data_IF_738316785131
#
_entry.id   IF_738316785131
#
_cell.length_a   1.000
_cell.length_b   1.000
_cell.length_c   1.000
_cell.angle_alpha   90.00
_cell.angle_beta   90.00
_cell.angle_gamma   90.00
#
_symmetry.space_group_name_H-M   'P 1'
#
loop_
_entity.id
_entity.type
_entity.pdbx_description
1 polymer ?
#
# COMPACT_ATOMS: atom_id res chain seq x y z
N UNK A 1 24.64 -79.77 -23.91
CA UNK A 1 24.15 -78.46 -22.71
C UNK A 1 23.81 -76.98 -23.43
N UNK A 2 22.56 -76.85 -23.23
CA UNK A 2 22.03 -75.25 -24.15
C UNK A 2 21.76 -74.53 -22.87
N UNK A 3 22.63 -73.62 -22.42
CA UNK A 3 21.96 -72.41 -21.54
C UNK A 3 21.07 -71.34 -21.86
N UNK A 4 19.90 -71.51 -20.87
CA UNK A 4 18.76 -70.40 -21.23
C UNK A 4 18.89 -68.97 -20.97
N UNK A 5 19.19 -68.16 -21.38
CA UNK A 5 19.47 -66.49 -21.11
C UNK A 5 18.05 -66.62 -20.78
N UNK A 6 17.83 -65.79 -19.64
CA UNK A 6 16.31 -65.02 -18.88
C UNK A 6 16.82 -63.73 -18.95
N UNK A 7 16.07 -63.20 -19.75
CA UNK A 7 16.12 -61.38 -19.91
C UNK A 7 14.99 -60.85 -19.19
N UNK A 8 15.18 -60.19 -18.29
CA UNK A 8 14.11 -59.50 -17.51
C UNK A 8 14.61 -57.95 -17.79
N UNK A 9 13.37 -57.73 -18.07
CA UNK A 9 12.45 -56.61 -18.88
C UNK A 9 12.00 -55.72 -17.10
N UNK A 10 12.77 -54.48 -17.48
CA UNK A 10 13.05 -53.77 -15.92
C UNK A 10 11.98 -52.77 -16.86
N UNK A 11 10.62 -52.47 -16.32
CA UNK A 11 9.28 -51.56 -16.38
C UNK A 11 9.52 -50.79 -15.89
N UNK A 12 10.27 -49.41 -16.31
CA UNK A 12 9.98 -48.18 -15.68
C UNK A 12 8.82 -47.75 -15.44
N UNK A 13 8.20 -47.43 -14.40
CA UNK A 13 7.35 -46.90 -13.87
C UNK A 13 7.57 -44.80 -13.96
N UNK A 14 7.14 -44.17 -15.01
CA UNK A 14 7.09 -43.01 -15.01
C UNK A 14 6.03 -42.22 -14.45
N UNK A 15 5.97 -41.87 -12.77
CA UNK A 15 5.08 -41.48 -12.24
C UNK A 15 4.97 -39.92 -12.67
N UNK A 16 3.65 -39.40 -14.05
CA UNK A 16 3.98 -37.84 -14.01
C UNK A 16 3.34 -37.31 -12.80
N UNK A 17 3.94 -36.60 -12.87
CA UNK A 17 3.60 -35.22 -11.06
C UNK A 17 2.41 -34.21 -11.96
N UNK A 18 0.91 -34.29 -11.38
CA UNK A 18 0.26 -33.65 -12.17
C UNK A 18 0.83 -32.60 -11.31
N UNK A 19 0.66 -31.32 -12.23
CA UNK A 19 0.92 -29.89 -11.66
C UNK A 19 -0.83 -29.80 -11.32
N UNK A 20 -1.09 -29.42 -10.53
CA UNK A 20 -2.54 -28.93 -9.61
C UNK A 20 -2.71 -27.92 -10.67
N UNK A 21 -3.95 -27.44 -11.31
CA UNK A 21 -4.02 -26.14 -11.85
C UNK A 21 -4.01 -24.94 -10.33
N UNK A 22 -3.17 -24.16 -10.32
CA UNK A 22 -2.96 -23.05 -9.27
C UNK A 22 -4.54 -22.25 -10.07
N UNK A 23 -5.36 -22.02 -8.82
CA UNK A 23 -6.54 -21.46 -9.18
C UNK A 23 -6.45 -20.17 -8.84
N UNK A 24 -6.48 -19.04 -9.79
CA UNK A 24 -6.00 -17.79 -9.35
C UNK A 24 -7.22 -17.08 -8.60
N UNK A 25 -7.04 -17.08 -7.36
CA UNK A 25 -7.99 -16.34 -6.62
C UNK A 25 -8.77 -15.13 -7.07
N UNK A 26 -9.84 -15.22 -8.01
CA UNK A 26 -10.65 -14.14 -8.24
C UNK A 26 -11.15 -13.17 -7.67
N UNK A 27 -10.84 -11.75 -7.63
CA UNK A 27 -11.29 -10.78 -6.44
C UNK A 27 -12.33 -10.70 -6.47
N UNK A 28 -12.93 -10.47 -5.18
CA UNK A 28 -14.37 -10.11 -5.18
C UNK A 28 -14.83 -8.91 -6.02
N UNK A 29 -16.17 -9.07 -6.70
CA UNK A 29 -16.63 -8.19 -7.73
C UNK A 29 -16.86 -6.86 -7.22
N UNK A 30 -16.70 -6.16 -8.15
CA UNK A 30 -16.28 -4.47 -7.86
C UNK A 30 -14.64 -4.15 -7.42
N UNK A 31 -13.43 -4.89 -7.70
CA UNK A 31 -12.27 -4.96 -7.06
C UNK A 31 -11.31 -5.62 -8.47
N UNK A 32 -10.32 -4.63 -8.65
CA UNK A 32 -9.64 -4.60 -9.61
C UNK A 32 -7.79 -4.08 -9.17
N UNK A 33 -6.92 -4.86 -9.25
CA UNK A 33 -5.74 -5.11 -9.25
C UNK A 33 -5.20 -3.23 -9.94
N UNK A 34 -4.87 -2.43 -9.52
CA UNK A 34 -4.41 -1.28 -10.25
C UNK A 34 -3.46 -1.31 -11.00
N UNK A 35 -2.57 -2.30 -11.19
CA UNK A 35 -1.73 -2.23 -12.64
C UNK A 35 -2.63 -2.92 -13.71
N UNK A 36 -3.41 -3.64 -13.99
CA UNK A 36 -4.75 -3.89 -15.11
C UNK A 36 -5.69 -2.13 -15.19
N UNK A 37 -5.63 -1.65 -14.56
CA UNK A 37 -6.25 -0.28 -14.97
C UNK A 37 -4.76 0.73 -15.27
N UNK A 38 -4.09 0.71 -14.73
CA UNK A 38 -2.81 2.04 -14.84
C UNK A 38 -1.50 1.43 -14.83
N UNK A 39 -0.66 1.00 -15.34
CA UNK A 39 1.06 0.01 -14.98
C UNK A 39 1.82 1.31 -14.70
N UNK A 40 1.46 2.69 -14.79
CA UNK A 40 2.32 3.91 -14.81
C UNK A 40 2.36 4.66 -13.28
N UNK A 41 1.26 4.04 -12.13
CA UNK A 41 1.26 4.26 -11.22
C UNK A 41 2.43 3.27 -10.75
N UNK A 42 3.18 3.77 -10.08
CA UNK A 42 4.28 2.81 -9.14
C UNK A 42 3.38 2.82 -7.81
N UNK A 43 3.83 1.06 -7.96
CA UNK A 43 3.41 0.35 -6.29
C UNK A 43 4.63 0.24 -5.48
N UNK A 44 4.41 0.90 -4.46
CA UNK A 44 5.54 0.38 -3.43
C UNK A 44 4.46 0.15 -1.79
N UNK A 45 4.10 -1.09 -1.77
CA UNK A 45 3.21 -1.82 -1.34
C UNK A 45 3.55 -1.94 0.47
N UNK A 46 3.60 -1.29 1.26
CA UNK A 46 4.87 -0.53 2.14
C UNK A 46 4.36 -2.06 3.48
N UNK A 47 3.22 -2.46 3.80
CA UNK A 47 2.81 -3.52 4.27
C UNK A 47 2.48 -4.91 3.94
N UNK A 48 3.41 -5.17 2.54
CA UNK A 48 3.81 -6.98 1.71
C UNK A 48 5.13 -6.72 2.13
N UNK A 49 6.18 -5.81 3.33
CA UNK A 49 6.98 -6.32 3.38
C UNK A 49 7.68 -5.64 4.75
N UNK A 50 8.57 -5.61 4.98
CA UNK A 50 9.51 -4.88 6.11
C UNK A 50 9.83 -3.48 6.60
N UNK A 51 9.24 -2.61 5.61
CA UNK A 51 9.75 -1.25 5.85
C UNK A 51 8.67 -0.62 6.03
N UNK A 52 7.80 -0.59 7.36
CA UNK A 52 6.67 -0.58 7.55
C UNK A 52 6.82 -0.20 9.20
N UNK A 53 6.05 0.24 9.99
CA UNK A 53 6.14 0.69 11.41
C UNK A 53 5.67 -0.79 12.40
N UNK A 54 5.21 -1.91 11.44
CA UNK A 54 5.33 -3.26 11.86
C UNK A 54 6.53 -3.76 12.09
N UNK A 55 7.75 -3.10 11.43
CA UNK A 55 9.33 -4.16 10.89
C UNK A 55 8.87 -5.57 10.17
N UNK A 56 7.39 -6.00 9.80
CA UNK A 56 7.35 -6.79 9.08
C UNK A 56 6.02 -6.73 8.65
N UNK A 57 5.91 -8.19 7.57
CA UNK A 57 4.84 -7.94 6.94
C UNK A 57 3.52 -7.82 7.51
N UNK A 58 2.33 -6.97 7.10
CA UNK A 58 1.10 -7.13 8.13
C UNK A 58 0.38 -8.39 7.41
N UNK A 59 -0.31 -9.12 8.50
CA UNK A 59 -1.05 -10.26 8.26
C UNK A 59 -2.40 -10.40 6.81
N UNK A 60 -1.99 -10.71 6.18
CA UNK A 60 -2.82 -10.50 4.76
C UNK A 60 -2.38 -10.19 3.65
N UNK A 61 -1.26 -9.80 3.54
CA UNK A 61 -0.70 -8.90 1.96
C UNK A 61 0.55 -10.26 1.78
N UNK A 62 0.08 -10.91 1.11
CA UNK A 62 0.85 -11.95 0.64
C UNK A 62 1.65 -11.63 -0.92
N UNK A 63 1.25 -10.34 -1.31
CA UNK A 63 1.77 -9.65 -2.49
C UNK A 63 1.82 -8.07 -2.16
N UNK A 64 3.08 -7.70 -3.24
CA UNK A 64 3.02 -6.33 -2.98
C UNK A 64 2.28 -5.66 -4.22
N UNK A 65 1.17 -6.03 -3.96
CA UNK A 65 0.18 -5.51 -4.94
C UNK A 65 -1.12 -4.23 -5.06
N UNK A 66 -1.15 -3.54 -5.06
CA UNK A 66 -2.36 -2.30 -4.89
C UNK A 66 -3.99 -2.86 -5.36
N UNK A 67 -5.04 -3.38 -4.75
CA UNK A 67 -5.95 -3.62 -5.24
C UNK A 67 -6.87 -2.57 -5.04
N UNK A 68 -7.72 -2.33 -5.89
CA UNK A 68 -8.70 -0.91 -5.21
C UNK A 68 -9.91 -1.46 -5.86
N UNK A 69 -11.36 -0.52 -4.97
CA UNK A 69 -12.72 -0.90 -6.09
C UNK A 69 -12.10 -0.55 -7.93
N UNK A 70 -12.53 -1.55 -8.84
CA UNK A 70 -12.41 0.09 -9.96
C UNK A 70 -12.91 1.12 -10.13
N UNK A 71 -14.05 1.67 -9.56
CA UNK A 71 -13.97 3.29 -9.68
C UNK A 71 -12.80 3.93 -8.88
N UNK A 72 -12.10 3.86 -7.53
CA UNK A 72 -11.02 4.14 -6.99
C UNK A 72 -9.73 4.32 -8.06
N UNK A 73 -9.59 3.01 -8.83
CA UNK A 73 -8.41 2.49 -9.48
C UNK A 73 -8.83 3.43 -11.06
N UNK A 74 -10.01 3.32 -11.31
CA UNK A 74 -9.98 4.21 -12.84
C UNK A 74 -10.14 6.13 -12.42
N UNK A 75 -10.44 6.14 -11.09
CA UNK A 75 -10.29 7.99 -10.77
C UNK A 75 -8.56 8.38 -10.37
N UNK A 76 -8.21 7.03 -9.70
CA UNK A 76 -6.24 7.41 -9.63
C UNK A 76 -5.65 7.38 -11.04
N UNK A 77 -6.15 6.72 -11.82
CA UNK A 77 -5.67 6.40 -13.50
C UNK A 77 -6.09 7.91 -14.17
N UNK A 78 -6.94 8.37 -13.74
CA UNK A 78 -7.08 10.02 -14.23
C UNK A 78 -6.17 10.97 -13.65
N UNK A 79 -5.95 11.08 -12.17
CA UNK A 79 -5.35 11.92 -11.71
C UNK A 79 -3.27 11.39 -12.10
N UNK A 80 -3.26 9.94 -12.28
CA UNK A 80 -2.04 10.06 -13.16
C UNK A 80 -1.72 10.26 -14.46
N UNK A 81 -2.92 10.56 -14.93
CA UNK A 81 -2.79 11.28 -16.57
C UNK A 81 -2.59 12.56 -16.14
N UNK A 82 -3.13 13.25 -15.22
CA UNK A 82 -3.27 14.85 -15.45
C UNK A 82 -1.71 15.11 -15.27
N UNK A 83 -0.99 14.52 -13.93
CA UNK A 83 0.32 14.42 -13.62
C UNK A 83 1.24 14.62 -14.59
N UNK A 84 0.97 13.17 -15.35
CA UNK A 84 2.50 12.64 -16.20
C UNK A 84 2.82 13.95 -17.24
N UNK A 85 2.13 14.82 -17.30
CA UNK A 85 2.25 15.77 -18.61
C UNK A 85 3.49 16.78 -17.69
N UNK A 86 3.94 16.88 -16.57
CA UNK A 86 4.61 17.40 -16.06
C UNK A 86 5.66 16.95 -15.23
N UNK A 87 5.73 15.30 -16.21
CA UNK A 87 7.07 14.51 -15.50
C UNK A 87 7.22 13.97 -14.23
N UNK A 88 5.99 13.74 -13.47
CA UNK A 88 5.30 13.36 -12.42
C UNK A 88 5.33 12.18 -12.61
N UNK A 89 4.37 11.28 -11.25
CA UNK A 89 4.18 10.02 -11.56
C UNK A 89 3.47 9.47 -9.76
N UNK A 90 2.82 9.08 -9.89
CA UNK A 90 1.89 8.72 -8.29
C UNK A 90 2.72 7.37 -8.20
N UNK A 91 2.87 7.46 -6.71
CA UNK A 91 3.50 6.16 -5.36
C UNK A 91 2.77 5.97 -4.28
N UNK A 92 2.13 4.45 -4.90
CA UNK A 92 0.69 4.27 -3.84
C UNK A 92 1.92 3.29 -2.79
N UNK A 93 1.65 3.33 -1.53
CA UNK A 93 2.05 2.76 -0.36
C UNK A 93 0.98 1.85 -0.14
N UNK A 94 -0.31 1.83 0.02
CA UNK A 94 -1.32 0.85 0.61
C UNK A 94 -2.73 1.18 -0.09
N UNK A 95 -3.34 0.56 -0.26
CA UNK A 95 -4.61 0.60 -0.93
C UNK A 95 -6.01 -0.43 -0.02
N UNK A 96 -6.39 -1.36 -0.44
CA UNK A 96 -7.18 -2.35 -0.02
C UNK A 96 -6.59 -2.96 0.96
N UNK A 97 -6.84 -2.72 2.42
CA UNK A 97 -6.05 -3.61 3.63
C UNK A 97 -7.04 -4.01 4.19
N UNK A 98 -7.02 -5.58 4.25
CA UNK A 98 -8.01 -6.36 4.63
C UNK A 98 -8.04 -6.41 6.36
N UNK A 99 -9.62 -6.54 6.85
CA UNK A 99 -9.50 -6.25 8.23
C UNK A 99 -8.84 -7.16 9.15
N UNK A 100 -8.23 -8.39 8.81
CA UNK A 100 -7.34 -9.06 9.58
C UNK A 100 -6.22 -8.18 9.61
N UNK A 101 -5.70 -7.32 8.83
CA UNK A 101 -4.61 -6.21 8.76
C UNK A 101 -4.82 -4.88 9.93
N UNK A 102 -5.96 -5.16 9.46
CA UNK A 102 -6.31 -3.87 10.64
C UNK A 102 -6.41 -4.47 12.26
N UNK A 103 -7.01 -5.06 12.52
CA UNK A 103 -6.82 -6.20 13.63
C UNK A 103 -5.22 -6.66 13.94
N UNK A 104 -4.10 -6.89 13.42
CA UNK A 104 -2.86 -7.42 13.52
C UNK A 104 -2.43 -5.85 14.12
N UNK A 105 -2.36 -4.45 13.26
CA UNK A 105 -1.83 -4.04 13.82
C UNK A 105 -2.17 -3.10 15.06
N UNK A 106 -3.79 -3.38 15.34
CA UNK A 106 -4.11 -3.04 16.58
C UNK A 106 -3.62 -3.74 18.01
N UNK A 107 -3.46 -4.82 17.71
CA UNK A 107 -3.10 -6.28 18.51
C UNK A 107 -1.48 -5.46 18.90
N UNK A 108 -0.78 -5.69 17.93
CA UNK A 108 0.71 -5.22 17.78
C UNK A 108 0.63 -4.05 18.50
N UNK A 109 -0.05 -2.58 18.70
CA UNK A 109 -0.37 -0.85 19.39
C UNK A 109 -0.47 -1.66 20.49
N UNK A 110 -1.02 -2.93 21.15
CA UNK A 110 -1.48 -3.07 22.41
C UNK A 110 -0.15 -3.82 23.50
N UNK A 111 0.44 -4.74 22.68
CA UNK A 111 1.85 -5.00 23.18
C UNK A 111 2.65 -3.90 23.38
N UNK A 112 2.46 -2.79 23.39
CA UNK A 112 3.50 -1.60 23.66
C UNK A 112 4.74 -1.75 23.42
N UNK A 113 5.51 -0.90 23.97
CA UNK A 113 7.08 -0.45 23.56
C UNK A 113 7.32 1.11 23.61
N UNK A 114 8.79 1.13 23.83
CA UNK A 114 9.02 2.83 23.33
C UNK A 114 8.38 3.31 22.12
N UNK A 115 8.83 4.87 22.02
CA UNK A 115 9.15 5.68 21.01
C UNK A 115 9.51 4.70 19.49
N UNK A 116 9.76 4.90 18.60
CA UNK A 116 10.28 4.60 17.17
C UNK A 116 10.76 6.06 16.48
N UNK A 117 12.01 6.31 16.77
CA UNK A 117 12.74 7.25 15.84
C UNK A 117 11.74 7.29 14.40
N UNK A 118 11.68 6.61 13.90
CA UNK A 118 11.18 6.51 12.67
C UNK A 118 9.86 6.40 11.76
N UNK A 119 9.29 6.11 12.80
CA UNK A 119 7.77 5.58 13.01
C UNK A 119 6.58 6.71 13.73
N UNK A 120 7.21 6.82 15.24
CA UNK A 120 6.69 7.59 16.09
C UNK A 120 7.32 8.14 17.04
N UNK A 121 8.09 9.28 16.95
CA UNK A 121 9.47 9.72 18.08
C UNK A 121 8.92 9.84 18.71
N UNK A 122 7.49 10.92 19.16
CA UNK A 122 6.92 11.52 19.92
C UNK A 122 5.96 10.75 20.78
N UNK A 123 5.31 9.41 20.62
CA UNK A 123 4.31 8.86 21.21
C UNK A 123 4.76 7.37 21.47
N UNK A 124 4.29 6.63 22.43
CA UNK A 124 4.75 5.46 22.80
C UNK A 124 3.50 4.69 21.63
N UNK A 125 3.80 3.59 21.44
CA UNK A 125 3.47 2.46 21.00
C UNK A 125 1.59 2.09 21.22
N UNK A 126 1.74 1.84 22.51
CA UNK A 126 0.45 1.76 23.32
C UNK A 126 -0.43 2.86 23.10
N UNK A 127 -0.02 4.28 23.34
CA UNK A 127 -1.11 5.22 22.55
C UNK A 127 -0.91 5.65 21.13
N UNK A 128 -0.66 4.82 20.43
CA UNK A 128 -0.87 5.30 18.67
C UNK A 128 -2.50 5.44 18.56
N UNK A 129 -3.23 4.21 19.04
CA UNK A 129 -4.99 3.82 18.91
C UNK A 129 -5.35 5.49 19.75
N UNK A 130 -5.27 5.70 20.49
CA UNK A 130 -5.66 6.92 21.45
C UNK A 130 -5.82 8.22 20.77
N UNK A 131 -4.30 8.07 20.43
CA UNK A 131 -4.09 9.38 19.59
C UNK A 131 -4.47 9.63 18.27
N UNK A 132 -5.37 8.24 17.52
CA UNK A 132 -5.83 8.11 16.26
C UNK A 132 -5.27 7.99 15.33
N UNK A 133 -3.67 7.85 15.35
CA UNK A 133 -2.50 7.51 14.61
C UNK A 133 -2.81 6.02 14.04
N UNK A 134 -3.52 4.97 14.86
CA UNK A 134 -3.70 3.51 13.83
C UNK A 134 -5.38 3.97 14.69
N UNK A 135 -6.07 3.02 13.81
CA UNK A 135 -7.80 2.91 13.62
C UNK A 135 -8.00 1.69 13.94
N UNK A 136 -8.67 1.17 15.15
CA UNK A 136 -9.88 -0.32 15.12
C UNK A 136 -10.59 -0.58 14.27
N UNK A 137 -10.52 0.48 12.78
CA UNK A 137 -11.04 0.39 11.74
C UNK A 137 -10.67 1.30 11.18
N UNK A 138 -10.66 0.41 9.49
CA UNK A 138 -9.93 1.30 8.15
C UNK A 138 -10.70 1.49 7.58
N UNK A 139 -10.95 2.91 6.64
CA UNK A 139 -11.08 3.13 5.61
C UNK A 139 -10.89 2.37 4.27
N UNK A 140 -9.64 2.25 4.33
CA UNK A 140 -8.80 1.05 3.52
C UNK A 140 -9.66 0.09 3.13
N UNK A 141 -10.19 -0.64 4.30
CA UNK A 141 -10.94 -2.26 4.15
C UNK A 141 -11.84 -1.94 3.31
N UNK A 142 -12.45 -0.63 2.93
CA UNK A 142 -13.47 -0.32 1.66
C UNK A 142 -13.12 -0.66 0.57
N UNK A 143 -12.07 -0.72 -0.19
CA UNK A 143 -11.28 -0.74 -1.06
C UNK A 143 -11.11 0.40 -1.75
N UNK A 144 -11.43 1.78 -1.42
CA UNK A 144 -11.58 3.10 -1.95
C UNK A 144 -10.89 3.84 -1.32
N UNK A 145 -9.80 3.79 -0.35
CA UNK A 145 -9.16 4.59 0.08
C UNK A 145 -7.34 4.02 -0.25
N UNK A 146 -6.65 5.23 -0.79
CA UNK A 146 -5.54 5.17 -0.64
C UNK A 146 -4.46 5.81 -0.27
N UNK A 147 -3.22 5.12 0.09
CA UNK A 147 -1.78 5.99 0.73
C UNK A 147 -1.22 6.56 -0.35
N UNK A 148 -1.26 7.99 -1.00
CA UNK A 148 -0.30 7.63 -2.11
C UNK A 148 0.16 9.23 -2.03
N UNK A 149 1.82 9.45 -2.45
CA UNK A 149 2.90 10.34 -2.80
C UNK A 149 2.56 10.86 -4.27
N UNK A 150 3.36 11.95 -4.84
CA UNK A 150 3.66 12.09 -6.03
C UNK A 150 5.72 12.01 -5.88
N UNK A 151 6.11 11.95 -7.24
CA UNK A 151 7.20 11.68 -7.40
C UNK A 151 7.76 12.24 -9.05
N UNK A 152 9.06 12.02 -9.16
CA UNK A 152 9.46 12.13 -10.34
C UNK A 152 9.57 11.30 -11.41
N UNK A 153 9.17 11.71 -12.55
CA UNK A 153 8.92 9.97 -13.26
C UNK A 153 10.18 9.54 -13.84
N UNK A 154 11.09 10.67 -13.70
CA UNK A 154 12.75 10.36 -14.23
C UNK A 154 13.90 9.86 -13.00
N UNK A 155 13.16 10.01 -12.08
CA UNK A 155 14.41 9.12 -10.77
C UNK A 155 15.29 10.32 -10.90
N UNK A 156 15.90 11.19 -11.54
CA UNK A 156 17.28 11.85 -11.38
C UNK A 156 17.60 12.87 -10.53
N UNK A 157 16.50 13.22 -9.55
CA UNK A 157 16.50 13.97 -8.50
C UNK A 157 16.45 13.14 -7.36
N UNK A 158 17.13 13.58 -5.99
CA UNK A 158 17.13 12.67 -4.56
C UNK A 158 16.94 13.66 -4.07
N UNK A 159 15.72 13.49 -3.09
CA UNK A 159 15.22 14.32 -2.46
C UNK A 159 15.44 13.88 -0.88
N UNK A 160 15.99 14.76 -0.04
CA UNK A 160 16.24 14.69 1.49
C UNK A 160 15.34 13.51 2.16
N UNK A 161 16.39 12.00 2.38
CA UNK A 161 15.72 11.43 3.18
C UNK A 161 14.62 12.13 5.03
N UNK A 162 13.40 11.72 5.01
CA UNK A 162 12.89 12.75 6.27
C UNK A 162 13.53 11.86 7.25
N UNK A 163 13.06 12.90 8.88
CA UNK A 163 13.33 12.37 9.77
C UNK A 163 12.63 11.46 10.35
N UNK A 164 11.14 11.55 9.83
CA UNK A 164 10.16 10.27 10.08
C UNK A 164 9.69 10.06 8.89
N UNK A 165 9.44 8.70 9.22
CA UNK A 165 8.58 7.81 8.19
C UNK A 165 9.69 7.25 7.02
N UNK A 166 8.97 7.24 6.00
CA UNK A 166 9.79 6.31 4.67
C UNK A 166 8.93 7.42 3.66
N UNK A 167 10.53 7.44 2.69
CA UNK A 167 10.43 7.73 1.33
C UNK A 167 11.12 7.68 0.67
N UNK A 168 11.20 7.73 -0.63
CA UNK A 168 12.03 6.89 -2.10
C UNK A 168 12.52 8.47 -2.32
N UNK A 169 13.91 8.19 -2.56
CA UNK A 169 14.77 9.50 -3.19
C UNK A 169 14.12 10.16 -4.06
N UNK A 170 13.28 9.61 -5.14
CA UNK A 170 12.80 10.62 -6.01
C UNK A 170 11.40 10.86 -5.64
N UNK A 171 10.95 10.79 -4.53
CA UNK A 171 9.84 11.45 -4.20
C UNK A 171 10.01 13.21 -3.89
N UNK A 172 8.42 13.98 -4.44
CA UNK A 172 8.45 15.23 -4.00
C UNK A 172 8.85 15.22 -1.96
N UNK A 173 9.51 16.55 -1.78
CA UNK A 173 9.15 16.66 -0.26
C UNK A 173 7.92 16.79 0.40
N UNK A 174 7.99 16.21 1.39
CA UNK A 174 6.26 16.30 1.97
C UNK A 174 6.30 17.01 3.41
N UNK A 175 7.92 17.22 3.79
CA UNK A 175 8.14 17.63 5.14
C UNK A 175 8.13 16.03 5.86
N UNK A 176 7.79 14.93 5.74
CA UNK A 176 7.30 13.70 6.54
C UNK A 176 7.58 12.44 5.27
N UNK A 177 7.92 11.70 5.70
CA UNK A 177 7.92 10.97 5.37
C UNK A 177 6.44 10.05 4.88
N UNK A 178 6.12 8.80 4.62
CA UNK A 178 4.55 8.10 4.63
C UNK A 178 4.60 7.24 6.05
N UNK A 179 3.64 7.39 7.09
CA UNK A 179 3.89 6.97 8.00
C UNK A 179 4.10 7.30 9.20
N UNK A 180 5.11 8.43 9.13
CA UNK A 180 5.20 9.49 10.38
C UNK A 180 4.09 9.54 10.81
N UNK A 181 4.02 9.00 12.03
CA UNK A 181 2.75 8.97 13.02
C UNK A 181 3.05 10.06 14.43
N UNK A 182 3.17 11.84 13.50
CA UNK A 182 3.43 12.85 13.82
C UNK A 182 2.63 13.74 13.79
N UNK A 183 2.08 14.60 14.54
CA UNK A 183 1.27 16.01 13.96
C UNK A 183 2.39 16.88 12.82
N UNK A 184 3.19 16.55 12.70
CA UNK A 184 3.80 16.87 11.62
C UNK A 184 3.70 16.19 10.27
N UNK A 185 3.07 15.25 10.20
CA UNK A 185 2.31 14.87 8.99
C UNK A 185 1.00 15.46 8.92
N UNK A 186 0.43 16.14 9.21
CA UNK A 186 -1.31 17.10 9.38
C UNK A 186 -0.92 17.51 7.99
N UNK A 187 -2.22 17.60 7.34
CA UNK A 187 -1.99 17.97 5.98
C UNK A 187 -1.76 19.23 5.74
N UNK A 188 -2.55 20.22 6.84
CA UNK A 188 -2.27 21.39 6.99
C UNK A 188 -1.41 21.93 8.44
N UNK A 189 -0.37 21.18 8.53
CA UNK A 189 0.85 21.30 9.35
C UNK A 189 1.52 22.82 9.40
N UNK A 190 1.78 23.71 10.31
CA UNK A 190 2.78 24.76 10.47
C UNK A 190 3.67 24.74 11.82
N UNK A 191 4.94 24.90 11.51
CA UNK A 191 5.61 25.61 10.48
C UNK A 191 6.27 24.07 9.31
N UNK A 192 6.18 24.16 8.06
CA UNK A 192 6.63 23.39 7.24
C UNK A 192 7.25 24.08 6.45
N UNK A 193 8.54 23.05 5.20
CA UNK A 193 9.28 24.36 4.78
C UNK A 193 8.44 24.86 3.54
N UNK A 194 8.36 25.75 2.83
CA UNK A 194 7.44 26.07 1.42
C UNK A 194 7.46 24.90 0.71
N UNK A 195 8.39 24.44 0.13
CA UNK A 195 8.49 23.29 -0.55
C UNK A 195 7.52 22.57 -0.26
N UNK A 196 7.87 21.69 0.59
CA UNK A 196 6.86 20.48 1.64
C UNK A 196 5.32 21.37 1.60
N UNK A 197 5.46 22.42 1.89
CA UNK A 197 3.28 22.95 1.83
C UNK A 197 2.90 23.13 0.31
N UNK A 198 3.85 23.36 -0.67
CA UNK A 198 3.32 23.34 -2.00
C UNK A 198 3.05 22.54 -2.20
N UNK A 199 4.01 21.00 -1.95
CA UNK A 199 3.62 19.60 -2.80
C UNK A 199 2.57 18.90 -1.61
N UNK A 200 2.53 19.74 -0.77
CA UNK A 200 1.10 19.02 -0.14
C UNK A 200 -0.27 19.76 -0.48
N UNK A 201 -0.16 20.94 -1.04
CA UNK A 201 -1.22 21.40 -1.36
C UNK A 201 -1.72 21.12 -2.77
N UNK A 202 -0.74 20.84 -3.69
CA UNK A 202 -0.32 19.83 -5.27
C UNK A 202 -1.07 18.80 -4.39
N UNK A 203 -0.60 17.85 -4.13
CA UNK A 203 -1.23 16.48 -3.94
C UNK A 203 -2.86 16.68 -3.32
N UNK A 204 -3.38 17.27 -2.75
CA UNK A 204 -4.65 17.45 -2.30
C UNK A 204 -5.42 17.90 -3.16
N UNK A 205 -4.96 18.82 -4.39
CA UNK A 205 -5.60 19.66 -5.45
C UNK A 205 -6.15 18.59 -6.51
N UNK A 206 -5.01 17.79 -6.78
CA UNK A 206 -4.64 17.06 -8.30
C UNK A 206 -5.33 15.81 -7.43
N UNK A 207 -5.50 15.34 -6.25
CA UNK A 207 -6.43 14.08 -5.59
C UNK A 207 -8.15 14.48 -5.86
N UNK A 208 -8.46 15.80 -5.09
CA UNK A 208 -9.58 16.17 -5.24
C UNK A 208 -10.14 16.33 -6.23
N UNK A 209 -9.29 16.75 -7.84
CA UNK A 209 -9.86 17.19 -8.82
C UNK A 209 -10.03 15.73 -9.08
N UNK A 210 -9.65 14.37 -9.29
CA UNK A 210 -9.85 13.15 -9.12
C UNK A 210 -11.11 12.42 -8.63
N UNK A 211 -11.41 13.43 -7.51
CA UNK A 211 -12.86 12.98 -6.93
C UNK A 211 -12.52 12.31 -5.24
N UNK A 212 -11.11 12.40 -4.85
CA UNK A 212 -10.70 11.71 -3.80
C UNK A 212 -10.59 13.37 -2.32
N UNK A 213 -10.74 12.80 -1.46
CA UNK A 213 -10.75 13.62 -0.08
C UNK A 213 -10.18 13.22 0.65
N UNK A 214 -9.18 13.92 1.53
CA UNK A 214 -8.17 13.90 1.92
C UNK A 214 -8.34 13.47 3.59
N UNK A 215 -7.72 13.03 4.41
CA UNK A 215 -7.64 12.59 5.55
C UNK A 215 -6.66 13.74 5.99
N UNK A 216 -7.10 14.72 6.96
CA UNK A 216 -6.06 15.70 7.26
C UNK A 216 -5.36 15.63 8.18
N UNK A 217 -4.97 14.28 9.13
CA UNK A 217 -4.13 14.44 9.80
C UNK A 217 -3.47 13.47 9.15
N UNK A 218 -3.17 13.08 7.93
CA UNK A 218 -2.43 12.58 6.96
C UNK A 218 -2.27 13.02 5.85
N UNK A 219 -1.01 13.34 4.83
CA UNK A 219 -1.22 14.27 4.12
C UNK A 219 -1.00 13.67 2.77
N UNK A 220 -0.95 11.68 3.45
CA UNK A 220 -0.75 10.90 1.87
C UNK A 220 -2.09 10.41 2.19
N UNK A 221 -3.38 10.29 2.89
CA UNK A 221 -4.07 9.71 2.85
C UNK A 221 -5.58 10.18 2.58
N UNK A 222 -6.41 9.53 1.45
CA UNK A 222 -7.11 9.93 0.41
C UNK A 222 -8.24 8.48 0.28
N UNK A 223 -9.62 9.28 0.70
CA UNK A 223 -10.43 8.07 0.09
C UNK A 223 -11.67 9.00 -1.07
N UNK A 224 -11.89 7.88 -1.64
CA UNK A 224 -12.81 8.44 -2.85
C UNK A 224 -14.10 8.66 -2.24
N UNK A 225 -14.33 9.72 -2.47
CA UNK A 225 -16.24 10.11 -2.45
C UNK A 225 -17.18 9.67 -2.54
N UNK A 226 -17.87 8.95 -3.49
CA UNK A 226 -19.01 8.10 -3.56
C UNK A 226 -18.62 6.68 -3.95
N UNK A 227 -17.78 5.90 -3.27
CA UNK A 227 -16.97 5.15 -3.11
C UNK A 227 -18.08 3.93 -2.93
N UNK A 228 -18.12 2.84 -4.06
CA UNK A 228 -19.40 1.96 -3.95
C UNK A 228 -19.75 1.31 -2.58
N UNK A 229 -18.59 1.15 -1.80
CA UNK A 229 -18.73 0.01 -0.16
C UNK A 229 -18.56 1.16 0.66
N UNK A 230 -19.59 2.10 0.95
CA UNK A 230 -19.09 3.35 2.22
C UNK A 230 -19.32 2.67 3.41
N UNK A 231 -20.25 1.28 3.39
CA UNK A 231 -20.47 0.59 5.00
C UNK A 231 -20.00 -0.29 5.28
N UNK A 232 -19.19 -1.08 3.97
CA UNK A 232 -18.82 -2.79 4.00
C UNK A 232 -17.54 -2.71 4.03
N UNK A 233 -16.41 -3.41 5.15
CA UNK A 233 -15.45 -4.38 5.19
C UNK A 233 -15.11 -5.15 4.60
N UNK A 234 -13.93 -5.63 4.10
CA UNK A 234 -13.53 -6.67 2.97
C UNK A 234 -12.62 -7.16 4.32
N UNK A 235 -12.50 -8.50 3.76
CA UNK A 235 -11.05 -9.52 4.71
C UNK A 235 -10.86 -10.69 3.73
N UNK A 236 -10.55 -10.26 2.57
CA UNK A 236 -9.90 -11.16 1.60
C UNK A 236 -8.55 -11.00 1.19
N UNK A 237 -7.49 -11.96 1.27
CA UNK A 237 -6.35 -11.52 1.14
C UNK A 237 -5.61 -10.36 -0.22
N UNK A 238 -4.82 -9.83 0.23
CA UNK A 238 -3.79 -9.21 -1.07
C UNK A 238 -3.05 -9.99 -1.78
N UNK A 239 -3.12 -11.00 -2.95
CA UNK A 239 -2.40 -11.86 -3.42
C UNK A 239 -2.54 -11.25 -5.06
N UNK A 240 -1.48 -11.46 -5.43
CA UNK A 240 -0.86 -11.47 -6.83
C UNK A 240 -1.87 -11.77 -8.01
N UNK A 241 -2.33 -13.10 -7.63
CA UNK A 241 -3.69 -13.99 -8.15
C UNK A 241 -4.59 -14.25 -7.68
#
# INVERSE_FOLDING_TARGET
MRQAIQRIAFCALLSAAGVAPVFSADLPAGFVRLADVDRTIRQDIRYAGTDNFLHRKATGYDAPVCILTGRAAEALSRVQKAIAAESLTLVVFDCYRPVRAVSDMGEWTREGGPPDPQWYPAVKRKDLIAKGYIGELSTHSRGSTVDVAIARADRNTATPKPACGVSDADMLDFGTGFDCFDPMSETAHRPLAEEATANRKRLVETMRAGGFRNYPREWWHFTLKNEPFPKQRFDFLVTAD
#
